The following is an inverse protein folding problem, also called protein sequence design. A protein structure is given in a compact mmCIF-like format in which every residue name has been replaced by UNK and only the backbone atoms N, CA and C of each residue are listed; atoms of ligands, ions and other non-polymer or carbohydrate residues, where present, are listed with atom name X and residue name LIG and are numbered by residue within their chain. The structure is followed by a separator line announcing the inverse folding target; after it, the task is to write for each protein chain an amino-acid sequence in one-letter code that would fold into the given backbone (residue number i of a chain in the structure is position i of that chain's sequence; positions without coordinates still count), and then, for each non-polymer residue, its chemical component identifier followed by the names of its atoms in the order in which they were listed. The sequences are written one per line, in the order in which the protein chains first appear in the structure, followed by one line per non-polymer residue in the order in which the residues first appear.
data_IF_562882804162
#
_entry.id   IF_562882804162
#
_cell.length_a   1.000
_cell.length_b   1.000
_cell.length_c   1.000
_cell.angle_alpha   90.00
_cell.angle_beta   90.00
_cell.angle_gamma   90.00
#
_symmetry.space_group_name_H-M   'P 1'
#
loop_
_entity.id
_entity.type
_entity.pdbx_description
1 polymer ?
#
# COMPACT_ATOMS: atom_id res chain seq x y z
N UNK A 1 18.45 -25.69 -2.14
CA UNK A 1 18.17 -26.79 -2.71
C UNK A 1 17.77 -28.18 -1.72
N UNK A 2 16.73 -27.69 -0.41
CA UNK A 2 16.41 -28.48 0.43
C UNK A 2 15.00 -28.68 0.53
N UNK A 3 13.90 -28.42 0.00
CA UNK A 3 12.56 -28.43 -0.09
C UNK A 3 11.79 -30.14 -0.48
N UNK A 4 12.50 -29.80 -2.05
CA UNK A 4 12.70 -31.07 -3.34
C UNK A 4 13.27 -33.03 -2.61
N UNK A 5 13.78 -32.50 -1.50
CA UNK A 5 14.02 -34.00 -0.82
C UNK A 5 12.48 -34.46 -0.21
N UNK A 6 12.29 -33.19 0.29
CA UNK A 6 11.36 -33.80 1.22
C UNK A 6 10.01 -34.31 0.89
N UNK A 7 9.83 -33.67 -0.41
CA UNK A 7 8.31 -33.85 -0.93
C UNK A 7 8.71 -35.39 -1.84
N UNK A 8 9.63 -36.23 -2.08
CA UNK A 8 9.86 -37.27 -2.62
C UNK A 8 10.14 -38.61 -1.47
N UNK A 9 10.38 -38.21 -0.22
CA UNK A 9 9.85 -39.00 0.76
C UNK A 9 8.78 -38.76 1.26
N UNK A 10 7.68 -38.83 1.32
CA UNK A 10 6.49 -38.82 1.59
C UNK A 10 5.53 -39.34 0.58
N UNK A 11 5.99 -39.68 -0.99
CA UNK A 11 5.22 -39.57 -1.83
C UNK A 11 6.08 -40.65 -2.70
N UNK A 12 7.30 -40.86 -2.70
CA UNK A 12 7.54 -41.66 -3.91
C UNK A 12 7.88 -41.43 -5.59
N UNK A 13 7.12 -40.62 -5.53
CA UNK A 13 7.24 -40.04 -7.10
C UNK A 13 6.30 -38.89 -7.15
N UNK A 14 6.52 -38.20 -8.08
CA UNK A 14 5.31 -37.09 -8.31
C UNK A 14 4.35 -36.89 -8.61
N UNK A 15 4.51 -38.34 -9.64
CA UNK A 15 2.84 -38.50 -10.17
C UNK A 15 1.97 -38.79 -9.09
N UNK A 16 2.44 -39.56 -8.04
CA UNK A 16 1.83 -40.04 -6.49
C UNK A 16 0.99 -38.70 -6.22
N UNK A 17 1.80 -37.52 -5.48
CA UNK A 17 1.46 -36.41 -5.27
C UNK A 17 0.62 -35.81 -6.10
N UNK A 18 0.44 -35.97 -7.45
CA UNK A 18 -0.98 -35.56 -8.13
C UNK A 18 -1.68 -36.33 -7.77
N UNK A 19 -2.03 -37.39 -8.05
CA UNK A 19 -2.85 -38.24 -7.49
C UNK A 19 -3.54 -37.64 -5.96
N UNK A 20 -2.97 -38.09 -5.53
CA UNK A 20 -3.09 -37.47 -3.76
C UNK A 20 -3.66 -35.94 -3.95
N UNK A 21 -3.01 -34.73 -4.49
CA UNK A 21 -3.83 -33.78 -4.74
C UNK A 21 -5.49 -33.73 -5.10
N UNK A 22 -5.24 -34.39 -6.39
CA UNK A 22 -6.81 -34.89 -6.47
C UNK A 22 -7.58 -35.86 -6.02
N UNK A 23 -7.51 -36.82 -5.10
CA UNK A 23 -8.09 -37.37 -4.42
C UNK A 23 -8.62 -36.31 -3.55
N UNK A 24 -8.01 -35.84 -2.58
CA UNK A 24 -8.60 -34.88 -1.81
C UNK A 24 -8.85 -33.55 -1.70
N UNK A 25 -8.81 -33.51 -3.10
CA UNK A 25 -9.94 -32.09 -3.57
C UNK A 25 -10.42 -32.80 -5.21
N UNK A 26 -11.64 -33.51 -4.31
CA UNK A 26 -12.80 -33.18 -4.84
C UNK A 26 -13.94 -32.09 -4.26
N UNK A 27 -13.08 -30.57 -4.51
CA UNK A 27 -13.30 -29.56 -4.50
C UNK A 27 -14.46 -29.17 -5.81
N UNK A 28 -15.70 -29.47 -5.33
CA UNK A 28 -17.16 -28.76 -6.10
C UNK A 28 -16.44 -27.34 -6.12
N UNK A 29 -16.78 -26.59 -7.69
CA UNK A 29 -16.07 -25.69 -7.54
C UNK A 29 -16.83 -24.26 -7.10
N UNK A 30 -16.08 -23.92 -5.89
CA UNK A 30 -16.84 -23.17 -4.97
C UNK A 30 -17.84 -22.00 -5.48
N UNK A 31 -19.09 -21.88 -5.87
CA UNK A 31 -19.86 -20.54 -6.68
C UNK A 31 -18.54 -19.47 -5.64
N UNK A 32 -18.05 -18.67 -7.07
CA UNK A 32 -17.81 -17.55 -7.35
C UNK A 32 -18.46 -16.58 -5.94
N UNK A 33 -17.66 -16.54 -4.70
CA UNK A 33 -18.29 -15.59 -3.84
C UNK A 33 -17.95 -14.30 -4.12
N UNK A 34 -18.80 -13.74 -4.97
CA UNK A 34 -18.71 -12.24 -4.67
C UNK A 34 -19.67 -11.82 -3.38
N UNK A 35 -18.08 -12.26 -2.32
CA UNK A 35 -18.41 -11.83 -0.80
C UNK A 35 -18.65 -10.23 -1.10
N UNK A 36 -20.64 -10.84 -0.31
CA UNK A 36 -20.94 -9.16 -0.35
C UNK A 36 -20.10 -8.66 0.80
N UNK A 37 -19.81 -7.39 1.00
CA UNK A 37 -19.34 -6.88 2.24
C UNK A 37 -20.33 -6.45 3.03
N UNK A 38 -20.59 -8.02 3.86
CA UNK A 38 -21.76 -7.05 4.81
C UNK A 38 -20.70 -6.70 5.74
N UNK A 39 -21.19 -5.12 5.52
CA UNK A 39 -20.29 -4.23 6.42
C UNK A 39 -20.76 -4.53 8.29
N UNK A 40 -19.83 -4.97 8.59
CA UNK A 40 -19.89 -5.04 10.06
C UNK A 40 -20.25 -4.17 11.05
N UNK A 41 -21.19 -4.10 11.65
CA UNK A 41 -21.56 -3.10 12.62
C UNK A 41 -20.64 -3.05 13.93
N UNK A 42 -19.30 -2.02 13.59
CA UNK A 42 -18.07 -2.58 14.98
C UNK A 42 -18.51 -1.75 15.42
N UNK A 43 -19.66 -0.57 15.88
CA UNK A 43 -20.12 0.19 17.04
C UNK A 43 -20.75 -1.04 18.14
N UNK A 44 -21.60 -1.95 17.79
CA UNK A 44 -21.90 -3.50 18.43
C UNK A 44 -20.47 -3.87 19.11
N UNK A 45 -19.93 -4.30 18.49
CA UNK A 45 -18.66 -5.22 18.80
C UNK A 45 -17.44 -4.74 19.86
N UNK A 46 -17.95 -3.66 19.51
CA UNK A 46 -16.68 -2.71 20.83
C UNK A 46 -17.57 -2.51 22.23
N UNK A 47 -19.09 -2.06 22.20
CA UNK A 47 -19.53 -1.83 23.21
C UNK A 47 -19.62 -3.16 23.93
N UNK A 48 -19.69 -4.38 23.32
CA UNK A 48 -19.48 -5.41 23.77
C UNK A 48 -17.83 -5.93 24.59
N UNK A 49 -16.49 -5.24 24.18
CA UNK A 49 -15.87 -5.37 24.91
C UNK A 49 -15.60 -4.02 25.86
N UNK A 50 -16.90 -3.33 25.82
CA UNK A 50 -16.83 -2.00 26.97
C UNK A 50 -17.89 -2.96 28.14
N UNK A 51 -18.79 -3.53 27.69
CA UNK A 51 -19.54 -4.60 28.74
C UNK A 51 -18.68 -5.34 29.25
N UNK A 52 -16.93 -5.90 29.37
CA UNK A 52 -16.52 -6.44 29.47
C UNK A 52 -16.23 -8.04 29.40
N UNK A 53 -16.73 -8.05 27.87
CA UNK A 53 -16.61 -9.44 27.08
C UNK A 53 -15.18 -9.79 26.73
N UNK A 54 -14.28 -10.91 26.56
CA UNK A 54 -13.14 -11.04 26.17
C UNK A 54 -13.22 -10.98 24.77
N UNK A 55 -11.85 -10.01 24.34
CA UNK A 55 -11.71 -9.94 23.09
C UNK A 55 -11.60 -11.57 22.27
N UNK A 56 -11.58 -12.46 22.91
CA UNK A 56 -11.29 -13.62 22.14
C UNK A 56 -13.40 -13.84 21.58
N UNK A 57 -14.08 -13.94 23.15
CA UNK A 57 -15.32 -14.14 22.62
C UNK A 57 -16.39 -13.53 21.28
N UNK A 58 -15.79 -12.11 21.69
CA UNK A 58 -16.28 -11.15 20.32
C UNK A 58 -15.63 -11.31 19.39
N UNK A 59 -14.06 -11.90 18.87
CA UNK A 59 -13.47 -11.93 17.87
C UNK A 59 -14.64 -12.76 16.78
N UNK A 60 -14.82 -13.78 17.71
CA UNK A 60 -15.33 -15.45 17.14
C UNK A 60 -16.92 -15.05 17.06
N UNK A 61 -17.59 -14.32 17.87
CA UNK A 61 -18.59 -13.99 17.00
C UNK A 61 -19.14 -13.00 15.98
N UNK A 62 -17.82 -12.31 15.68
CA UNK A 62 -17.71 -11.13 14.44
C UNK A 62 -17.48 -12.05 13.05
N UNK A 63 -16.93 -12.79 13.50
CA UNK A 63 -16.28 -13.67 12.29
C UNK A 63 -14.76 -13.10 11.94
N UNK A 64 -13.92 -12.35 12.77
CA UNK A 64 -12.15 -11.93 12.68
C UNK A 64 -11.73 -12.24 13.17
N UNK A 65 -10.26 -11.97 12.92
CA UNK A 65 -8.84 -12.13 13.86
C UNK A 65 -9.35 -11.16 14.87
N UNK A 66 -8.56 -11.74 16.24
CA UNK A 66 -8.56 -10.99 17.67
C UNK A 66 -7.88 -9.53 17.16
N UNK A 67 -6.69 -9.84 16.04
CA UNK A 67 -5.67 -8.81 15.86
C UNK A 67 -6.46 -7.91 15.24
N UNK A 68 -7.94 -7.98 13.58
CA UNK A 68 -8.56 -7.05 13.76
C UNK A 68 -9.24 -6.39 14.66
N UNK A 69 -10.22 -7.24 15.29
CA UNK A 69 -10.60 -6.40 16.55
C UNK A 69 -9.72 -5.67 17.42
N UNK A 70 -8.95 -6.10 18.18
CA UNK A 70 -7.95 -5.09 18.62
C UNK A 70 -7.57 -3.97 17.98
N UNK A 71 -7.19 -4.18 16.80
CA UNK A 71 -6.75 -2.52 16.01
C UNK A 71 -7.91 -1.69 15.82
N UNK A 72 -9.54 -2.39 15.62
CA UNK A 72 -10.57 -1.65 15.66
C UNK A 72 -10.78 -1.10 16.95
N UNK A 73 -10.73 -1.99 18.45
CA UNK A 73 -10.76 -1.20 19.28
C UNK A 73 -9.94 -0.06 19.78
N UNK A 74 -8.76 0.09 19.20
CA UNK A 74 -7.75 0.98 19.63
C UNK A 74 -8.37 2.08 18.57
N UNK A 75 -8.99 1.90 17.48
CA UNK A 75 -9.19 3.18 16.34
C UNK A 75 -10.65 3.67 17.04
N UNK A 76 -11.40 3.23 17.81
CA UNK A 76 -12.38 3.56 19.10
C UNK A 76 -11.89 3.70 20.37
N UNK A 77 -10.65 3.74 20.53
CA UNK A 77 -10.38 4.57 21.69
C UNK A 77 -10.36 3.62 22.89
N UNK A 78 -10.75 2.46 22.96
CA UNK A 78 -10.97 1.12 24.07
C UNK A 78 -9.72 1.16 24.92
N UNK A 79 -9.75 1.39 25.75
CA UNK A 79 -8.54 0.63 26.72
C UNK A 79 -8.56 -1.21 26.61
N UNK A 80 -7.85 -1.66 25.80
CA UNK A 80 -7.72 -3.05 25.91
C UNK A 80 -6.45 -3.31 27.37
N UNK A 81 -6.91 -4.05 28.05
CA UNK A 81 -5.57 -4.77 29.09
C UNK A 81 -4.69 -5.69 28.10
N UNK A 82 -3.37 -5.65 27.46
CA UNK A 82 -2.77 -6.43 26.65
C UNK A 82 -1.06 -7.09 26.72
N UNK A 83 -1.00 -8.33 26.83
CA UNK A 83 0.59 -8.47 26.94
C UNK A 83 1.64 -7.46 25.96
N UNK A 84 2.26 -6.82 26.90
CA UNK A 84 3.58 -5.99 26.51
C UNK A 84 4.10 -6.48 24.95
N UNK A 85 4.11 -5.87 24.12
CA UNK A 85 4.21 -6.19 22.62
C UNK A 85 5.45 -5.91 22.33
N UNK A 86 6.61 -6.31 21.63
CA UNK A 86 7.53 -6.01 21.33
C UNK A 86 7.69 -4.47 20.63
N UNK A 87 7.04 -4.02 20.72
CA UNK A 87 6.90 -2.51 19.93
C UNK A 87 6.05 -2.01 21.43
N UNK A 88 7.18 -1.19 21.97
CA UNK A 88 7.08 -0.25 22.41
C UNK A 88 6.52 1.33 22.55
N UNK A 89 5.89 1.78 22.93
CA UNK A 89 4.78 3.62 23.15
C UNK A 89 6.09 4.17 22.11
N UNK A 90 7.74 4.14 22.68
CA UNK A 90 9.00 4.50 22.40
C UNK A 90 8.87 4.54 20.66
N UNK A 91 8.95 3.04 20.83
CA UNK A 91 9.00 2.61 18.84
C UNK A 91 8.10 2.93 18.55
N UNK A 92 6.76 2.74 18.60
CA UNK A 92 5.04 3.68 17.79
C UNK A 92 5.67 4.69 17.70
N UNK A 93 6.06 5.49 18.31
CA UNK A 93 6.36 7.31 17.82
C UNK A 93 7.35 7.58 16.95
N UNK A 94 8.75 6.33 16.95
CA UNK A 94 9.68 6.37 16.34
C UNK A 94 9.20 5.77 14.76
N UNK A 95 8.27 4.55 14.82
CA UNK A 95 7.69 4.14 13.45
C UNK A 95 6.45 5.53 13.00
N UNK A 96 5.95 6.17 13.36
CA UNK A 96 5.31 6.98 13.16
C UNK A 96 6.63 8.43 12.91
N UNK A 97 7.02 9.18 13.28
CA UNK A 97 7.62 10.23 12.83
C UNK A 97 8.99 10.13 11.72
N UNK A 98 9.22 8.56 11.62
CA UNK A 98 10.00 8.29 10.33
C UNK A 98 8.94 7.63 8.50
N UNK A 99 7.45 7.48 9.21
CA UNK A 99 6.86 7.75 8.34
C UNK A 99 6.42 8.84 7.44
N UNK A 100 6.08 9.49 8.60
CA UNK A 100 5.97 11.24 8.21
C UNK A 100 6.99 11.83 7.23
N UNK A 101 7.95 11.40 7.59
CA UNK A 101 9.06 12.19 6.59
C UNK A 101 9.01 11.41 5.23
N UNK A 102 8.40 10.26 5.17
CA UNK A 102 8.21 9.46 3.71
C UNK A 102 9.25 8.30 3.90
N UNK A 103 9.70 7.84 4.72
CA UNK A 103 10.05 6.57 5.40
C UNK A 103 10.33 5.30 4.50
N UNK A 104 10.38 4.20 3.79
CA UNK A 104 9.65 3.12 3.61
C UNK A 104 9.55 2.32 4.80
N UNK A 105 8.72 1.49 5.37
CA UNK A 105 8.41 0.20 5.93
C UNK A 105 9.69 0.06 6.01
N UNK A 106 10.08 -0.98 5.10
CA UNK A 106 11.55 -2.13 5.01
C UNK A 106 12.63 -1.50 6.09
N UNK A 107 12.96 -0.17 5.71
CA UNK A 107 13.98 0.68 6.26
C UNK A 107 13.40 1.27 7.64
N UNK A 108 12.61 1.49 8.10
CA UNK A 108 11.59 1.57 9.78
C UNK A 108 11.98 0.75 10.38
N UNK A 109 12.18 -0.71 9.76
CA UNK A 109 12.07 -2.18 9.91
C UNK A 109 13.29 -2.56 10.80
N UNK A 110 13.82 -2.10 9.78
CA UNK A 110 15.87 -2.47 9.68
C UNK A 110 16.28 -1.29 11.02
N UNK A 111 15.53 -0.03 10.50
CA UNK A 111 16.46 0.93 11.87
C UNK A 111 15.83 0.65 13.47
N UNK A 112 14.70 -0.26 13.58
CA UNK A 112 14.29 -0.36 15.08
C UNK A 112 14.63 -2.02 15.35
N UNK A 113 15.26 -3.31 14.20
CA UNK A 113 15.32 -4.30 14.35
C UNK A 113 14.21 -4.76 14.89
N UNK A 114 12.76 -4.45 13.64
CA UNK A 114 11.70 -5.35 14.09
C UNK A 114 11.24 -6.05 12.73
N UNK A 115 10.14 -6.43 13.42
CA UNK A 115 9.54 -6.98 11.49
C UNK A 115 9.30 -6.09 10.87
N UNK A 116 8.66 -5.89 9.33
CA UNK A 116 7.94 -5.18 8.46
C UNK A 116 6.66 -5.21 8.84
N UNK A 117 6.27 -6.30 9.24
CA UNK A 117 4.86 -6.87 9.53
C UNK A 117 4.47 -6.17 10.83
N UNK A 118 5.72 -6.02 11.94
CA UNK A 118 5.50 -5.39 13.14
C UNK A 118 5.29 -3.93 12.43
N UNK A 119 5.66 -3.43 11.98
CA UNK A 119 5.85 -1.55 11.73
C UNK A 119 4.00 -1.83 10.87
N UNK A 120 4.20 -2.46 9.62
CA UNK A 120 2.08 -2.47 9.06
C UNK A 120 1.03 -2.17 10.22
N UNK A 121 1.33 -3.64 11.50
CA UNK A 121 0.55 -3.93 12.57
C UNK A 121 0.49 -2.83 13.16
N UNK A 122 0.95 -2.25 13.73
CA UNK A 122 1.28 -0.59 14.40
C UNK A 122 0.12 0.37 13.25
N UNK A 123 0.99 0.52 12.58
CA UNK A 123 -0.11 1.09 11.29
C UNK A 123 -1.16 0.88 10.77
N UNK A 124 -1.55 -0.31 10.89
CA UNK A 124 -3.13 -0.51 10.69
C UNK A 124 -4.28 -0.24 11.88
N UNK A 125 -3.71 0.16 12.82
CA UNK A 125 -4.40 0.84 14.00
C UNK A 125 -4.63 2.37 13.77
N UNK A 126 -4.37 2.82 12.49
CA UNK A 126 -4.19 4.56 12.44
C UNK A 126 -4.73 4.73 10.99
N UNK A 127 -6.25 4.47 10.14
CA UNK A 127 -6.77 4.90 8.95
C UNK A 127 -6.15 5.93 8.58
N UNK A 128 -5.69 7.23 8.90
CA UNK A 128 -5.03 8.09 8.46
C UNK A 128 -3.82 7.83 7.73
N UNK A 129 -3.01 6.84 8.44
CA UNK A 129 -1.87 6.65 8.03
C UNK A 129 -1.90 6.12 6.04
N UNK A 130 -3.17 5.63 6.07
CA UNK A 130 -3.28 5.29 4.49
C UNK A 130 -3.70 6.39 3.73
N UNK A 131 -3.96 7.39 3.88
CA UNK A 131 -4.03 8.83 2.95
C UNK A 131 -2.85 9.20 3.36
N UNK A 132 -2.39 9.76 4.00
CA UNK A 132 -0.68 9.95 4.27
C UNK A 132 0.42 9.43 3.46
N UNK A 133 0.08 8.17 3.58
CA UNK A 133 0.72 7.66 2.62
C UNK A 133 0.48 7.45 0.86
N UNK A 134 -0.64 7.50 0.83
CA UNK A 134 -0.83 7.96 -0.55
C UNK A 134 -0.63 9.48 -1.22
N UNK A 135 -0.52 10.48 0.04
CA UNK A 135 -0.01 11.48 -0.52
C UNK A 135 1.54 11.76 -0.44
N UNK A 136 1.84 11.49 0.46
CA UNK A 136 3.17 10.91 0.17
C UNK A 136 3.80 10.25 -1.37
N UNK A 137 3.48 9.17 -1.60
CA UNK A 137 3.73 8.72 -2.87
C UNK A 137 2.97 9.08 -3.96
N UNK A 138 2.01 10.07 -3.89
CA UNK A 138 1.76 11.22 -5.01
C UNK A 138 2.48 11.82 -4.95
N UNK A 139 3.32 12.79 -4.08
CA UNK A 139 4.51 14.20 -3.81
C UNK A 139 5.56 13.33 -4.60
N UNK A 140 6.12 12.29 -4.11
CA UNK A 140 7.00 11.49 -4.84
C UNK A 140 7.01 11.46 -6.01
N UNK A 141 6.38 10.47 -6.83
CA UNK A 141 6.19 10.73 -8.09
C UNK A 141 5.83 11.65 -8.89
N UNK A 142 5.13 12.96 -8.73
CA UNK A 142 4.89 14.10 -8.59
C UNK A 142 6.34 14.58 -9.16
N UNK A 143 7.21 14.66 -8.36
CA UNK A 143 8.43 15.38 -7.75
C UNK A 143 9.74 14.54 -9.26
N UNK A 144 9.31 13.04 -9.26
CA UNK A 144 10.11 12.04 -9.99
C UNK A 144 9.79 12.73 -11.52
N UNK A 145 8.36 13.43 -11.89
CA UNK A 145 7.95 13.22 -13.73
C UNK A 145 8.29 14.45 -13.97
N UNK A 146 8.46 15.78 -12.86
CA UNK A 146 9.27 16.84 -13.10
C UNK A 146 10.61 16.91 -13.60
N UNK A 147 11.27 15.89 -12.55
CA UNK A 147 13.16 16.13 -12.82
C UNK A 147 13.17 15.26 -14.22
N UNK A 148 12.30 14.25 -14.25
CA UNK A 148 12.20 13.96 -15.97
C UNK A 148 12.45 14.98 -17.00
N UNK A 149 11.27 15.88 -16.86
CA UNK A 149 11.00 16.92 -17.73
C UNK A 149 12.18 17.75 -17.78
N UNK A 150 12.60 18.30 -16.50
CA UNK A 150 13.31 19.47 -16.48
C UNK A 150 14.67 19.20 -16.72
N UNK A 151 15.15 17.59 -16.92
CA UNK A 151 16.60 17.05 -17.11
C UNK A 151 16.53 17.15 -18.69
N UNK A 152 14.83 16.49 -19.56
CA UNK A 152 15.14 16.82 -21.08
C UNK A 152 14.84 18.44 -21.30
N UNK A 153 14.11 19.08 -20.67
CA UNK A 153 14.10 20.44 -21.26
C UNK A 153 15.90 21.18 -21.17
N UNK A 154 16.87 20.64 -19.81
CA UNK A 154 17.95 20.96 -19.72
C UNK A 154 19.19 21.02 -20.62
N UNK A 155 19.07 19.53 -21.36
CA UNK A 155 19.91 18.67 -21.87
C UNK A 155 19.41 19.14 -23.74
N UNK A 156 17.95 19.57 -23.90
CA UNK A 156 17.45 20.07 -24.99
C UNK A 156 16.72 21.18 -25.13
N UNK A 157 17.61 22.88 -24.70
CA UNK A 157 16.90 23.71 -24.84
C UNK A 157 16.17 24.55 -25.67
N UNK A 158 16.17 24.13 -26.86
CA UNK A 158 15.52 24.18 -28.35
C UNK A 158 14.57 23.26 -28.80
N UNK A 159 13.97 22.29 -27.55
CA UNK A 159 12.94 21.54 -28.43
C UNK A 159 11.39 22.27 -28.08
N UNK A 160 10.86 21.98 -29.22
CA UNK A 160 9.10 22.17 -28.88
C UNK A 160 8.53 21.42 -28.14
N UNK A 161 7.54 22.01 -27.09
CA UNK A 161 6.62 21.34 -26.50
C UNK A 161 6.24 19.85 -27.31
N UNK A 162 6.09 20.11 -28.39
CA UNK A 162 5.79 18.35 -28.92
C UNK A 162 6.64 17.79 -29.22
N UNK A 163 7.96 18.16 -28.94
CA UNK A 163 9.64 16.89 -28.93
C UNK A 163 9.42 16.75 -27.45
N UNK A 164 9.14 17.83 -26.72
CA UNK A 164 9.09 16.85 -25.48
C UNK A 164 8.51 15.92 -25.10
N UNK A 165 6.90 16.19 -25.33
CA UNK A 165 6.08 14.91 -25.36
C UNK A 165 6.24 13.98 -26.02
N UNK A 166 6.93 13.86 -26.88
CA UNK A 166 7.27 12.53 -27.65
C UNK A 166 8.54 11.72 -27.05
N UNK A 167 9.49 12.79 -26.61
CA UNK A 167 10.61 12.45 -25.58
C UNK A 167 10.39 11.84 -24.88
N UNK A 168 9.71 12.36 -23.77
CA UNK A 168 9.21 12.33 -22.59
C UNK A 168 7.69 12.21 -22.06
N UNK A 169 7.48 11.36 -22.99
CA UNK A 169 5.93 10.98 -22.86
C UNK A 169 4.88 10.62 -21.57
N UNK A 170 5.65 9.68 -20.82
CA UNK A 170 5.23 9.37 -19.59
C UNK A 170 4.70 9.97 -18.74
N UNK A 171 6.47 11.00 -18.27
CA UNK A 171 5.78 12.08 -17.60
C UNK A 171 5.20 13.29 -17.68
N UNK A 172 5.04 13.60 -19.17
CA UNK A 172 4.35 14.48 -19.78
C UNK A 172 3.14 14.26 -19.64
N UNK A 173 2.28 12.94 -20.01
CA UNK A 173 1.18 12.48 -20.27
C UNK A 173 0.33 12.58 -18.43
N UNK A 174 1.36 12.10 -18.15
CA UNK A 174 1.70 11.87 -16.13
C UNK A 174 0.68 13.50 -15.33
N UNK A 175 1.96 14.19 -15.85
CA UNK A 175 1.76 15.48 -15.42
C UNK A 175 0.30 16.27 -16.03
N UNK A 176 0.37 15.92 -17.57
CA UNK A 176 -1.22 16.94 -17.99
C UNK A 176 -2.24 16.21 -17.59
N UNK A 177 -2.51 15.12 -16.55
CA UNK A 177 -3.64 14.03 -16.15
C UNK A 177 -3.50 14.85 -14.95
N UNK A 178 -2.80 14.95 -14.17
CA UNK A 178 -2.63 15.45 -12.98
C UNK A 178 -2.46 16.73 -12.27
N UNK A 179 -1.49 17.14 -13.17
CA UNK A 179 -0.62 18.53 -12.28
C UNK A 179 -0.28 19.68 -13.86
N UNK A 180 -1.59 20.02 -14.19
CA UNK A 180 -1.19 20.55 -15.44
C UNK A 180 -0.87 22.40 -15.54
N UNK A 181 -0.98 23.03 -14.27
CA UNK A 181 -0.28 23.92 -13.72
C UNK A 181 1.06 24.16 -14.13
N UNK A 182 1.47 23.00 -12.96
CA UNK A 182 2.87 22.79 -12.61
C UNK A 182 3.38 22.36 -14.24
N UNK A 183 3.25 21.36 -15.18
CA UNK A 183 3.72 21.38 -16.73
C UNK A 183 3.51 22.56 -17.18
N UNK A 184 2.60 23.06 -17.04
CA UNK A 184 2.63 24.63 -18.02
C UNK A 184 3.53 25.65 -17.70
N UNK A 185 4.17 25.44 -16.27
CA UNK A 185 5.23 26.41 -16.11
C UNK A 185 6.72 25.99 -15.80
N UNK A 186 6.76 24.52 -16.16
CA UNK A 186 7.88 24.28 -16.71
C UNK A 186 7.94 24.19 -18.35
N UNK A 187 7.52 23.84 -19.21
CA UNK A 187 7.31 23.76 -20.47
C UNK A 187 7.79 25.52 -20.99
N UNK A 188 8.61 24.94 -22.14
CA UNK A 188 8.91 26.35 -22.98
C UNK A 188 7.62 27.23 -23.29
N UNK A 189 7.47 28.48 -23.56
CA UNK A 189 6.46 29.32 -23.85
C UNK A 189 5.97 28.90 -25.05
N UNK A 190 4.37 28.74 -24.81
CA UNK A 190 4.08 28.55 -26.34
C UNK A 190 4.12 29.36 -27.28
N UNK A 191 4.50 29.10 -28.37
CA UNK A 191 4.47 29.74 -29.91
C UNK A 191 3.08 30.37 -29.96
N UNK A 192 2.71 31.45 -29.81
CA UNK A 192 1.68 32.42 -30.06
C UNK A 192 0.80 31.88 -31.16
N UNK A 193 -0.52 31.84 -31.70
CA UNK A 193 -1.16 30.71 -32.68
C UNK A 193 -1.05 31.75 -34.21
N UNK A 194 -1.04 33.14 -33.32
CA UNK A 194 -0.61 34.23 -34.95
C UNK A 194 0.66 34.23 -35.68
N UNK A 195 1.64 33.41 -34.87
CA UNK A 195 3.53 33.28 -35.53
C UNK A 195 3.39 31.79 -36.26
N UNK A 196 2.36 30.94 -36.23
CA UNK A 196 2.37 29.67 -36.72
C UNK A 196 2.08 29.60 -38.30
N UNK A 197 1.37 30.80 -39.16
CA UNK A 197 1.39 30.77 -40.35
C UNK A 197 2.56 31.64 -41.14
N UNK A 198 3.30 32.25 -40.34
CA UNK A 198 3.99 32.54 -41.19
C UNK A 198 5.17 31.91 -41.89
N UNK A 199 4.97 31.49 -43.24
CA UNK A 199 5.81 30.35 -43.85
C UNK A 199 6.81 31.44 -44.47
N UNK A 200 8.76 31.42 -44.35
CA UNK A 200 9.18 31.91 -45.51
C UNK A 200 9.67 31.19 -46.37
#
# INVERSE_FOLDING_TARGET
MQHFAFIFSLFDSWEHLKKFIVSEHTCDALPNNQSVKVELDWSYFINQLINGQSLRKVAASAGVSIATLKARAIQYQVPIATRPSKVFDKERRIIWRKLLIGKPTEDIATDLGISQGAVEQVLKCYPEVKELRARIRYKAKRDEMLAVLEKCIRDNPSFTRNQIKQAENAAYMWLFKHEKSLLNKVLPKAILRQRRHIRT
#
